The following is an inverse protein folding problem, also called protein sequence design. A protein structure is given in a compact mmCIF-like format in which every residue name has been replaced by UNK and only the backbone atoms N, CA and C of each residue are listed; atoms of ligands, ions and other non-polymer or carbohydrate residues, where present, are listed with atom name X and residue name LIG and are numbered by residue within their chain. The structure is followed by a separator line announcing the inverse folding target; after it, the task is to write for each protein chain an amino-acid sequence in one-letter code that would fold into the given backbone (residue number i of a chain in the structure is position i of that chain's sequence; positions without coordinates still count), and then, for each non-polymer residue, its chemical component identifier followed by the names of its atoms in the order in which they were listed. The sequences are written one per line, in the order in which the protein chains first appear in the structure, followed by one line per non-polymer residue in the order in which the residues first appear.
data_IF_329200315342
#
_entry.id   IF_329200315342
#
_cell.length_a   1.000
_cell.length_b   1.000
_cell.length_c   1.000
_cell.angle_alpha   90.00
_cell.angle_beta   90.00
_cell.angle_gamma   90.00
#
_symmetry.space_group_name_H-M   'P 1'
#
loop_
_entity.id
_entity.type
_entity.pdbx_description
1 polymer ?
#
# COMPACT_ATOMS: atom_id res chain seq x y z
N UNK A 1 -1.85 -11.14 -35.81
CA UNK A 1 -1.58 -10.48 -34.26
C UNK A 1 -0.24 -11.64 -34.45
N UNK A 2 0.93 -10.85 -34.21
CA UNK A 2 2.61 -11.55 -34.35
C UNK A 2 2.91 -11.77 -33.87
N UNK A 3 3.96 -11.74 -33.00
CA UNK A 3 4.80 -12.52 -32.12
C UNK A 3 4.76 -11.47 -31.36
N UNK A 4 5.07 -10.10 -32.29
CA UNK A 4 5.35 -9.00 -31.10
C UNK A 4 4.17 -8.29 -29.98
N UNK A 5 2.89 -8.65 -30.89
CA UNK A 5 1.65 -8.23 -30.31
C UNK A 5 1.32 -9.53 -29.13
N UNK A 6 1.54 -10.64 -29.29
CA UNK A 6 1.50 -11.44 -28.12
C UNK A 6 2.01 -11.51 -26.82
N UNK A 7 3.61 -11.27 -27.07
CA UNK A 7 4.55 -10.64 -26.41
C UNK A 7 3.97 -9.41 -25.59
N UNK A 8 3.63 -8.71 -25.97
CA UNK A 8 2.67 -6.88 -25.45
C UNK A 8 1.88 -7.68 -24.31
N UNK A 9 1.02 -8.59 -24.82
CA UNK A 9 -0.13 -8.99 -24.44
C UNK A 9 -0.28 -9.75 -23.17
N UNK A 10 0.99 -10.23 -23.54
CA UNK A 10 1.45 -11.50 -22.29
C UNK A 10 2.26 -10.60 -20.85
N UNK A 11 2.92 -9.54 -21.33
CA UNK A 11 3.41 -8.42 -20.63
C UNK A 11 2.50 -7.66 -20.33
N UNK A 12 1.76 -7.30 -20.44
CA UNK A 12 0.36 -6.23 -19.60
C UNK A 12 -0.64 -7.47 -18.98
N UNK A 13 -0.68 -8.59 -19.29
CA UNK A 13 -1.04 -9.58 -18.44
C UNK A 13 -0.30 -9.56 -17.13
N UNK A 14 0.68 -9.74 -17.20
CA UNK A 14 1.56 -9.90 -16.27
C UNK A 14 1.38 -8.57 -15.50
N UNK A 15 1.58 -7.39 -15.78
CA UNK A 15 1.62 -6.22 -15.00
C UNK A 15 0.44 -5.75 -14.40
N UNK A 16 -0.75 -6.48 -14.80
CA UNK A 16 -2.20 -6.16 -14.22
C UNK A 16 -2.16 -7.13 -13.10
N UNK A 17 -1.82 -7.99 -13.32
CA UNK A 17 -1.73 -9.30 -12.02
C UNK A 17 -0.98 -8.92 -11.10
N UNK A 18 0.63 -8.46 -11.03
CA UNK A 18 1.45 -7.74 -10.42
C UNK A 18 0.75 -6.44 -9.23
N UNK A 19 -0.20 -5.40 -10.12
CA UNK A 19 -0.55 -4.25 -10.26
C UNK A 19 -2.05 -5.08 -8.48
N UNK A 20 -2.40 -5.73 -9.36
CA UNK A 20 -3.68 -6.27 -8.05
C UNK A 20 -3.00 -6.80 -6.88
N UNK A 21 -2.23 -7.64 -7.22
CA UNK A 21 -1.30 -8.42 -5.88
C UNK A 21 -0.90 -7.06 -5.19
N UNK A 22 -0.03 -6.05 -5.40
CA UNK A 22 0.62 -5.06 -4.79
C UNK A 22 -0.56 -4.21 -4.21
N UNK A 23 -1.34 -3.95 -4.89
CA UNK A 23 -2.95 -3.23 -4.39
C UNK A 23 -3.49 -4.13 -3.14
N UNK A 24 -3.84 -5.08 -3.34
CA UNK A 24 -4.35 -5.91 -2.34
C UNK A 24 -3.19 -6.05 -0.74
N UNK A 25 -2.23 -6.28 -1.00
CA UNK A 25 -1.52 -6.16 -0.27
C UNK A 25 -0.88 -4.63 0.66
N UNK A 26 -1.54 -3.71 -0.32
CA UNK A 26 -0.95 -2.45 0.49
C UNK A 26 -2.41 -1.41 1.00
N UNK A 27 -3.36 -2.47 0.72
CA UNK A 27 -4.80 -1.98 1.16
C UNK A 27 -4.40 -2.84 2.48
N UNK A 28 -4.00 -4.25 2.49
CA UNK A 28 -3.72 -4.41 3.83
C UNK A 28 -3.06 -4.08 4.92
N UNK A 29 -1.65 -3.79 5.03
CA UNK A 29 -0.56 -2.97 5.22
C UNK A 29 -1.61 -1.50 6.02
N UNK A 30 -2.24 -0.67 4.53
CA UNK A 30 -3.15 0.39 5.14
C UNK A 30 -4.27 0.57 6.22
N UNK A 31 -4.32 -0.33 6.20
CA UNK A 31 -5.65 -1.18 7.58
C UNK A 31 -5.13 -1.38 8.70
N UNK A 32 -4.33 -2.40 9.12
CA UNK A 32 -2.68 -2.03 9.88
C UNK A 32 -2.23 -0.83 10.53
N UNK A 33 -2.06 0.23 9.51
CA UNK A 33 -1.42 1.23 10.14
C UNK A 33 -3.03 2.34 10.72
N UNK A 34 -4.01 1.95 10.17
CA UNK A 34 -5.12 2.41 11.12
C UNK A 34 -5.26 2.04 11.99
N UNK A 35 -5.45 0.56 12.45
CA UNK A 35 -5.40 -0.16 13.82
C UNK A 35 -4.23 0.05 14.63
N UNK A 36 -3.06 0.65 13.94
CA UNK A 36 -2.14 0.47 15.08
C UNK A 36 -2.23 2.37 15.50
N UNK A 37 -2.85 3.13 14.48
CA UNK A 37 -3.09 4.52 15.33
C UNK A 37 -3.85 4.46 16.56
N UNK A 38 -5.30 3.22 16.34
CA UNK A 38 -6.05 3.75 16.81
C UNK A 38 -5.78 2.99 18.49
N UNK A 39 -4.88 1.96 18.64
CA UNK A 39 -4.08 1.23 19.59
C UNK A 39 -2.90 2.00 19.96
N UNK A 40 -2.97 3.50 19.37
CA UNK A 40 -1.77 4.45 20.17
C UNK A 40 -0.51 4.55 19.40
N UNK A 41 -0.27 3.61 18.32
CA UNK A 41 1.13 3.49 17.65
C UNK A 41 1.63 5.27 17.01
N UNK A 42 2.59 5.74 17.39
CA UNK A 42 2.86 6.91 16.76
C UNK A 42 3.09 6.45 14.94
N UNK A 43 2.97 7.70 14.44
CA UNK A 43 3.64 7.39 12.98
C UNK A 43 5.13 7.75 12.98
N UNK A 44 5.72 8.22 13.58
CA UNK A 44 7.27 7.21 13.71
C UNK A 44 7.62 6.32 14.02
N UNK A 45 7.11 5.53 14.71
CA UNK A 45 7.30 4.06 15.25
C UNK A 45 6.94 3.19 14.22
N UNK A 46 5.56 3.28 13.19
CA UNK A 46 5.15 2.59 12.06
C UNK A 46 5.72 2.75 11.07
N UNK A 47 6.50 4.27 10.80
CA UNK A 47 7.72 4.39 10.13
C UNK A 47 8.32 3.26 9.75
N UNK A 48 9.08 3.17 11.29
CA UNK A 48 10.27 2.21 11.17
C UNK A 48 10.18 0.81 10.84
N UNK A 49 8.67 0.53 11.17
CA UNK A 49 8.20 -0.98 11.01
C UNK A 49 8.04 -1.20 9.20
N UNK A 50 7.78 -0.36 8.27
CA UNK A 50 7.53 -0.08 6.99
C UNK A 50 8.07 0.27 6.37
N UNK A 51 8.98 0.70 6.76
CA UNK A 51 10.30 1.39 6.51
C UNK A 51 9.75 2.92 5.16
N UNK A 52 8.60 3.29 5.49
CA UNK A 52 8.24 4.47 5.06
C UNK A 52 8.23 5.96 5.82
N UNK A 53 8.24 6.98 4.89
CA UNK A 53 8.02 8.24 6.16
C UNK A 53 7.14 8.21 7.23
N UNK A 54 7.66 9.00 8.25
CA UNK A 54 6.66 9.77 8.58
C UNK A 54 5.18 10.31 8.24
N UNK A 55 5.95 11.15 7.18
CA UNK A 55 4.37 11.78 6.46
C UNK A 55 3.84 10.79 5.72
N UNK A 56 4.08 10.12 5.22
CA UNK A 56 3.33 9.20 4.60
C UNK A 56 2.25 8.39 5.52
N UNK A 57 2.92 7.60 6.24
CA UNK A 57 2.12 7.17 7.62
C UNK A 57 0.82 7.90 8.50
N UNK A 58 1.37 8.87 8.29
CA UNK A 58 0.34 10.48 8.91
C UNK A 58 -0.48 10.65 7.97
N UNK A 59 -1.00 10.77 6.63
CA UNK A 59 -1.65 10.64 6.02
C UNK A 59 -3.08 9.46 5.84
N UNK A 60 -2.36 8.30 6.09
CA UNK A 60 -2.74 6.98 5.98
C UNK A 60 -3.79 6.70 6.95
N UNK A 61 -3.13 6.98 8.24
CA UNK A 61 -3.73 7.15 9.83
C UNK A 61 -3.55 8.49 10.36
N UNK A 62 -4.24 9.20 9.94
CA UNK A 62 -4.42 10.46 10.70
C UNK A 62 -5.37 10.38 11.97
N UNK A 63 -4.98 11.71 12.83
CA UNK A 63 -5.23 11.32 13.99
C UNK A 63 -6.72 11.62 14.21
N UNK A 64 -7.63 10.72 14.30
CA UNK A 64 -9.16 11.30 14.54
C UNK A 64 -9.31 11.80 15.23
N UNK A 65 -9.22 13.00 15.42
CA UNK A 65 -9.68 14.13 17.02
C UNK A 65 -11.45 13.99 16.70
N UNK A 66 -11.98 13.17 17.80
CA UNK A 66 -13.15 13.11 18.32
C UNK A 66 -13.23 14.50 19.13
N UNK A 67 -13.68 15.36 18.73
CA UNK A 67 -14.12 16.63 19.29
C UNK A 67 -15.81 16.24 20.66
#
# INVERSE_FOLDING_TARGET
MDELDERIQAAAKKRARAEDAFTKADAELRTLLVEGRAAGKGPSHMAKLTGFTREWVAKIAPLVKTS
#
